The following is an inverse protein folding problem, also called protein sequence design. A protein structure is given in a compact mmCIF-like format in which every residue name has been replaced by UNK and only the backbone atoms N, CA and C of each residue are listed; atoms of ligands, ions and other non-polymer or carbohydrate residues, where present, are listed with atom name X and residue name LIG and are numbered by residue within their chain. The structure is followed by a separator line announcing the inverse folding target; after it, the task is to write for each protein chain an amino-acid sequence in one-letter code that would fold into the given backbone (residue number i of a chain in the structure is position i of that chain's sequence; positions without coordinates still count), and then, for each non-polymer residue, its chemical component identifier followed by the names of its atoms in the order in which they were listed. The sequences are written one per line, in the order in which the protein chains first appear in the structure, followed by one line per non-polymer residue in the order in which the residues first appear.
data_IF_401827708020
#
_entry.id   IF_401827708020
#
_cell.length_a   1.000
_cell.length_b   1.000
_cell.length_c   1.000
_cell.angle_alpha   90.00
_cell.angle_beta   90.00
_cell.angle_gamma   90.00
#
_symmetry.space_group_name_H-M   'P 1'
#
loop_
_entity.id
_entity.type
_entity.pdbx_description
1 polymer ?
#
# COMPACT_ATOMS: atom_id res chain seq x y z
N UNK A 1 -53.63 -26.58 54.78
CA UNK A 1 -52.38 -27.46 54.78
C UNK A 1 -51.68 -26.70 53.75
N UNK A 2 -50.29 -25.94 54.02
CA UNK A 2 -49.36 -25.33 53.42
C UNK A 2 -49.05 -25.85 51.91
N UNK A 3 -50.08 -24.72 51.03
CA UNK A 3 -49.35 -24.80 49.87
C UNK A 3 -47.69 -23.91 49.66
N UNK A 4 -47.26 -24.23 48.87
CA UNK A 4 -45.95 -24.16 48.18
C UNK A 4 -45.75 -23.30 47.01
N UNK A 5 -45.70 -22.63 47.07
CA UNK A 5 -45.47 -21.62 45.40
C UNK A 5 -44.09 -21.56 45.19
N UNK A 6 -44.05 -22.19 44.27
CA UNK A 6 -42.72 -21.98 43.35
C UNK A 6 -43.12 -21.46 42.01
N UNK A 7 -42.53 -20.04 42.26
CA UNK A 7 -42.17 -18.95 41.18
C UNK A 7 -41.20 -19.92 40.29
N UNK A 8 -41.38 -19.69 39.02
CA UNK A 8 -40.98 -19.99 38.02
C UNK A 8 -40.13 -18.62 37.22
N UNK A 9 -38.94 -18.58 37.37
CA UNK A 9 -38.06 -17.61 36.96
C UNK A 9 -37.67 -17.79 35.58
N UNK A 10 -38.51 -17.22 34.38
CA UNK A 10 -38.25 -17.53 33.24
C UNK A 10 -36.95 -16.66 32.88
N UNK A 11 -35.94 -16.70 32.90
CA UNK A 11 -34.92 -16.44 32.30
C UNK A 11 -35.23 -16.00 31.06
N UNK A 12 -35.10 -15.13 30.22
CA UNK A 12 -35.48 -14.42 29.11
C UNK A 12 -33.88 -14.32 28.40
N UNK A 13 -33.27 -15.24 28.11
CA UNK A 13 -32.37 -15.36 26.90
C UNK A 13 -32.73 -14.16 26.15
N UNK A 14 -31.99 -13.18 25.81
CA UNK A 14 -32.19 -12.22 24.94
C UNK A 14 -30.93 -12.51 23.60
N UNK A 15 -31.19 -13.40 22.88
CA UNK A 15 -30.49 -13.77 21.72
C UNK A 15 -30.46 -11.98 20.64
N UNK A 16 -29.20 -11.65 21.40
CA UNK A 16 -28.78 -10.35 20.51
C UNK A 16 -27.93 -11.31 19.44
N UNK A 17 -29.12 -10.98 18.33
CA UNK A 17 -28.81 -11.18 16.55
C UNK A 17 -27.27 -10.08 16.65
N UNK A 18 -25.99 -10.22 17.00
CA UNK A 18 -25.10 -9.44 16.64
C UNK A 18 -24.81 -9.16 15.57
N UNK A 19 -25.48 -8.29 14.52
CA UNK A 19 -24.92 -7.44 13.98
C UNK A 19 -23.62 -7.48 13.12
N UNK A 20 -22.97 -8.21 12.06
CA UNK A 20 -22.08 -8.16 12.26
C UNK A 20 -21.09 -6.69 11.66
N UNK A 21 -20.58 -5.87 12.80
CA UNK A 21 -19.39 -5.25 12.88
C UNK A 21 -18.65 -5.50 11.72
N UNK A 22 -19.18 -4.52 10.40
CA UNK A 22 -18.11 -4.46 9.54
C UNK A 22 -16.73 -4.43 10.70
N UNK A 23 -15.66 -5.12 9.82
CA UNK A 23 -14.25 -4.73 10.68
C UNK A 23 -13.76 -3.20 10.32
N UNK A 24 -14.23 -2.52 11.49
CA UNK A 24 -13.96 -0.86 11.36
C UNK A 24 -12.27 -1.49 11.61
N UNK A 25 -12.02 -0.70 10.55
CA UNK A 25 -10.21 -0.34 11.07
C UNK A 25 -10.12 0.58 12.20
N UNK A 26 -10.07 0.12 13.59
CA UNK A 26 -9.28 0.64 14.63
C UNK A 26 -7.99 1.18 14.67
N UNK A 27 -7.98 2.13 13.58
CA UNK A 27 -6.79 3.02 13.51
C UNK A 27 -7.08 3.37 14.52
N UNK A 28 -5.40 2.90 15.49
CA UNK A 28 -4.95 3.49 16.95
C UNK A 28 -4.89 5.05 16.28
N UNK A 29 -6.33 5.71 17.53
CA UNK A 29 -6.08 7.02 17.43
C UNK A 29 -4.65 7.90 18.20
N UNK A 30 -3.75 8.14 17.13
CA UNK A 30 -3.12 8.66 17.53
C UNK A 30 -3.34 9.85 18.62
N UNK A 31 -2.96 10.23 19.81
CA UNK A 31 -3.13 11.02 20.51
C UNK A 31 -2.21 12.39 20.13
N UNK A 32 -3.24 13.51 20.13
CA UNK A 32 -2.13 14.64 19.55
C UNK A 32 -0.76 14.84 20.30
N UNK A 33 0.33 14.17 20.07
CA UNK A 33 1.54 14.49 20.34
C UNK A 33 1.96 15.62 19.59
N UNK A 34 2.63 16.97 20.61
CA UNK A 34 2.84 18.16 19.89
C UNK A 34 3.77 17.66 18.99
N UNK A 35 3.33 17.74 18.09
CA UNK A 35 4.17 17.38 16.49
C UNK A 35 5.58 19.04 16.85
N UNK A 36 6.37 18.38 17.30
CA UNK A 36 8.13 19.36 17.02
C UNK A 36 8.63 19.21 15.69
N UNK A 37 8.22 19.46 14.21
CA UNK A 37 9.14 19.37 13.40
C UNK A 37 9.74 21.23 13.47
N UNK A 38 9.84 21.72 14.66
CA UNK A 38 10.52 22.71 15.04
C UNK A 38 9.46 23.85 14.39
N UNK A 39 9.93 25.31 15.14
CA UNK A 39 9.11 26.24 15.24
C UNK A 39 8.61 26.88 13.75
N UNK A 40 8.31 25.79 12.97
CA UNK A 40 7.88 26.01 11.84
C UNK A 40 6.43 26.03 11.41
N UNK A 41 5.71 26.77 12.27
CA UNK A 41 4.37 27.69 11.68
C UNK A 41 4.76 28.39 10.57
N UNK A 42 5.10 28.08 8.81
CA UNK A 42 4.27 28.58 8.00
C UNK A 42 3.72 29.75 8.30
N UNK A 43 4.52 31.30 8.42
CA UNK A 43 3.69 32.34 8.74
C UNK A 43 3.23 32.77 6.90
N UNK A 44 1.57 32.92 7.56
CA UNK A 44 0.52 33.19 6.59
C UNK A 44 0.80 34.24 5.74
N UNK A 45 1.99 34.58 5.77
CA UNK A 45 2.92 35.37 4.03
C UNK A 45 3.95 34.89 3.59
N UNK A 46 4.32 33.56 4.48
CA UNK A 46 5.63 32.69 3.20
C UNK A 46 5.35 31.40 3.05
N UNK A 47 3.93 31.25 3.08
CA UNK A 47 2.90 29.44 2.45
C UNK A 47 2.94 30.05 0.80
N UNK A 48 3.57 29.15 0.25
CA UNK A 48 3.00 29.40 -1.51
C UNK A 48 1.91 29.40 -1.36
N UNK A 49 1.46 30.23 -2.62
CA UNK A 49 0.01 30.46 -3.58
C UNK A 49 -0.77 29.52 -3.12
N UNK A 50 -1.75 28.86 -2.48
CA UNK A 50 -2.49 27.70 -2.24
C UNK A 50 -2.14 26.79 -1.48
N UNK A 51 -1.34 26.92 -0.27
CA UNK A 51 -1.57 25.88 0.57
C UNK A 51 -2.43 26.38 1.53
N UNK A 52 -2.57 27.41 2.51
CA UNK A 52 -3.95 28.08 2.86
C UNK A 52 -5.13 27.24 2.15
N UNK A 53 -5.65 27.47 1.13
CA UNK A 53 -6.85 27.13 0.56
C UNK A 53 -6.58 25.04 0.68
N UNK A 54 -5.68 24.50 0.70
CA UNK A 54 -5.84 22.86 0.96
C UNK A 54 -5.72 23.04 1.91
N UNK A 55 -4.66 23.52 3.03
CA UNK A 55 -5.52 23.26 4.30
C UNK A 55 -7.01 23.23 4.95
N UNK A 56 -7.39 24.72 4.32
CA UNK A 56 -8.86 24.84 4.55
C UNK A 56 -9.77 23.51 4.01
N UNK A 57 -9.27 23.00 3.18
CA UNK A 57 -10.15 21.92 1.89
C UNK A 57 -9.98 20.70 2.79
N UNK A 58 -8.47 20.38 3.31
CA UNK A 58 -8.40 19.29 4.75
C UNK A 58 -9.14 19.09 5.75
N UNK A 59 -8.95 20.42 6.38
CA UNK A 59 -9.85 20.91 7.75
C UNK A 59 -11.20 20.44 7.65
N UNK A 60 -11.74 20.51 6.24
CA UNK A 60 -13.61 20.38 5.81
C UNK A 60 -13.35 18.80 5.23
N UNK A 61 -12.09 18.19 5.56
CA UNK A 61 -12.24 16.24 5.43
C UNK A 61 -12.15 16.04 3.87
N UNK A 62 -11.58 17.37 3.38
CA UNK A 62 -11.17 16.78 1.56
C UNK A 62 -9.92 15.48 1.71
N UNK A 63 -10.14 14.43 1.18
CA UNK A 63 -8.82 13.42 1.19
C UNK A 63 -7.98 14.05 0.08
N UNK A 64 -8.53 14.66 -0.85
CA UNK A 64 -7.50 14.86 -2.24
C UNK A 64 -6.67 15.85 -1.59
N UNK A 65 -7.20 17.19 -0.36
CA UNK A 65 -6.47 17.93 0.04
C UNK A 65 -5.23 17.30 1.43
N UNK A 66 -6.02 16.69 1.94
CA UNK A 66 -5.07 15.87 3.03
C UNK A 66 -4.20 15.03 2.32
N UNK A 67 -4.17 14.28 1.44
CA UNK A 67 -3.13 13.57 0.38
C UNK A 67 -2.02 14.55 0.41
N UNK A 68 -2.48 15.41 -0.86
CA UNK A 68 -1.64 16.49 -1.40
C UNK A 68 -0.88 17.25 0.28
N UNK A 69 -1.32 17.77 0.85
CA UNK A 69 -0.70 18.46 2.52
C UNK A 69 0.38 17.28 2.55
N UNK A 70 -0.15 15.93 3.03
CA UNK A 70 0.35 14.86 3.31
C UNK A 70 2.12 14.63 2.69
N UNK A 71 1.70 15.06 1.21
CA UNK A 71 2.91 14.49 0.17
C UNK A 71 4.18 15.83 0.39
N UNK A 72 3.37 17.19 0.71
CA UNK A 72 4.36 18.25 0.79
C UNK A 72 4.98 17.94 1.76
N UNK A 73 4.17 17.61 2.75
CA UNK A 73 5.14 17.49 4.01
C UNK A 73 6.59 16.02 4.16
N UNK A 74 5.71 15.05 3.65
CA UNK A 74 6.88 13.83 3.34
C UNK A 74 7.78 14.32 2.17
N UNK A 75 8.11 15.04 1.36
CA UNK A 75 8.63 15.37 0.72
C UNK A 75 9.47 16.82 0.72
N UNK A 76 8.77 17.68 1.69
CA UNK A 76 9.37 18.75 1.56
C UNK A 76 9.05 20.06 0.45
N UNK A 77 7.90 19.46 -0.56
CA UNK A 77 7.54 19.85 -1.79
C UNK A 77 6.84 21.39 -1.23
N UNK A 78 7.13 22.71 -1.29
CA UNK A 78 6.36 23.66 -1.34
C UNK A 78 6.24 24.18 0.65
N UNK A 79 6.62 23.11 1.51
CA UNK A 79 6.80 23.13 2.89
C UNK A 79 7.78 22.71 3.56
N UNK A 80 7.97 22.73 5.10
CA UNK A 80 9.29 22.31 5.20
C UNK A 80 8.88 20.79 5.54
N UNK A 81 9.62 19.62 4.99
CA UNK A 81 9.70 18.44 5.35
C UNK A 81 9.38 18.03 6.96
N UNK A 82 8.23 17.49 7.38
CA UNK A 82 7.76 17.03 8.51
C UNK A 82 6.91 15.36 8.49
N UNK A 83 7.65 14.06 8.46
CA UNK A 83 7.34 12.88 8.35
C UNK A 83 6.07 12.49 9.17
N UNK A 84 5.82 13.49 10.61
CA UNK A 84 4.84 13.22 11.93
C UNK A 84 3.85 13.82 11.26
N UNK A 85 3.91 15.27 10.46
CA UNK A 85 2.48 16.01 9.73
C UNK A 85 2.09 15.17 8.91
N UNK A 86 3.32 14.35 8.13
CA UNK A 86 2.81 13.82 6.73
C UNK A 86 1.73 12.62 7.32
N UNK A 87 2.71 11.63 8.56
CA UNK A 87 1.78 10.40 8.72
C UNK A 87 0.47 11.16 9.83
N UNK A 88 0.26 12.27 9.88
CA UNK A 88 -1.36 12.64 10.81
C UNK A 88 -1.98 12.60 9.72
N UNK A 89 -1.65 13.62 8.29
CA UNK A 89 -2.48 13.62 7.58
C UNK A 89 -2.94 12.29 6.96
N UNK A 90 -2.35 11.79 6.35
CA UNK A 90 -2.24 9.96 5.98
C UNK A 90 -3.58 9.63 7.06
N UNK A 91 -3.19 9.61 8.55
CA UNK A 91 -4.07 9.31 9.27
C UNK A 91 -5.42 9.35 9.22
N UNK A 92 -5.63 11.12 9.08
CA UNK A 92 -7.03 11.18 9.21
C UNK A 92 -7.77 10.34 7.82
N UNK A 93 -6.88 10.54 6.35
CA UNK A 93 -7.67 10.05 5.55
C UNK A 93 -8.19 8.80 6.51
N UNK A 94 -7.32 7.18 6.39
CA UNK A 94 -7.65 6.21 6.86
C UNK A 94 -9.04 6.35 7.76
N UNK A 95 -8.58 7.06 8.75
CA UNK A 95 -9.46 7.17 9.48
C UNK A 95 -11.24 7.26 9.20
N UNK A 96 -11.11 8.46 8.07
CA UNK A 96 -12.59 9.29 7.85
C UNK A 96 -12.77 8.50 6.45
N UNK A 97 -12.44 8.04 5.53
CA UNK A 97 -12.50 7.54 4.50
C UNK A 97 -12.20 6.02 4.31
N UNK A 98 -11.70 5.31 5.18
CA UNK A 98 -11.24 3.64 5.06
C UNK A 98 -12.80 2.89 4.11
N UNK A 99 -13.71 3.25 4.50
CA UNK A 99 -14.99 2.95 4.28
C UNK A 99 -15.71 2.93 2.86
N UNK A 100 -14.99 4.13 2.25
CA UNK A 100 -15.24 5.04 0.54
C UNK A 100 -15.33 3.82 -0.15
N UNK A 101 -16.36 3.82 -1.03
CA UNK A 101 -16.50 2.92 -1.81
C UNK A 101 -15.06 3.08 -2.90
N UNK A 102 -14.49 1.72 -3.58
CA UNK A 102 -13.10 1.49 -4.50
C UNK A 102 -13.22 2.56 -5.60
N UNK A 103 -14.74 2.54 -6.17
CA UNK A 103 -14.60 3.44 -7.61
C UNK A 103 -14.82 4.80 -7.04
N UNK A 104 -15.09 5.21 -6.09
CA UNK A 104 -15.07 6.46 -5.43
C UNK A 104 -13.92 6.95 -6.27
N UNK A 105 -14.51 8.67 -6.71
CA UNK A 105 -13.47 9.38 -7.16
C UNK A 105 -12.24 10.12 -6.12
N UNK A 106 -12.09 9.60 -4.59
CA UNK A 106 -11.15 9.79 -3.94
C UNK A 106 -10.70 8.65 -3.83
N UNK A 107 -11.10 7.42 -3.54
CA UNK A 107 -10.81 6.18 -3.67
C UNK A 107 -8.86 5.86 -3.94
N UNK A 108 -8.23 6.10 -5.29
CA UNK A 108 -6.82 6.23 -5.59
C UNK A 108 -6.10 6.86 -4.08
N UNK A 109 -6.75 8.48 -4.08
CA UNK A 109 -6.04 8.74 -2.63
C UNK A 109 -6.04 8.25 -1.27
N UNK A 110 -7.30 7.74 -1.29
CA UNK A 110 -7.32 6.58 0.05
C UNK A 110 -6.51 5.55 0.01
N UNK A 111 -6.38 4.93 -0.88
CA UNK A 111 -5.29 3.58 -1.12
C UNK A 111 -3.85 4.12 -0.72
N UNK A 112 -3.51 5.49 -1.87
CA UNK A 112 -2.75 5.68 -1.50
C UNK A 112 -1.80 6.39 0.04
N UNK A 113 -2.99 6.47 0.18
CA UNK A 113 -2.51 7.05 2.21
C UNK A 113 -2.53 6.01 2.66
N UNK A 114 -3.40 4.70 2.59
CA UNK A 114 -2.32 3.60 3.31
C UNK A 114 -1.50 2.98 3.05
N UNK A 115 -1.21 2.88 1.60
CA UNK A 115 0.16 2.60 1.37
C UNK A 115 1.14 3.78 2.37
N UNK A 116 1.35 4.71 2.20
CA UNK A 116 1.79 6.11 2.98
C UNK A 116 2.07 5.72 4.54
N UNK A 117 0.89 5.07 5.11
CA UNK A 117 0.92 4.96 6.34
C UNK A 117 1.98 3.35 6.24
N UNK A 118 1.67 2.34 5.54
CA UNK A 118 2.86 1.31 5.51
C UNK A 118 3.75 1.21 5.46
N UNK A 119 4.46 1.96 4.82
CA UNK A 119 5.80 2.58 5.11
C UNK A 119 6.69 3.38 6.03
N UNK A 120 5.28 4.14 6.65
CA UNK A 120 5.62 4.81 8.16
C UNK A 120 5.83 3.65 8.98
N UNK A 121 5.17 2.59 9.41
CA UNK A 121 5.39 1.73 9.99
C UNK A 121 6.18 0.46 9.74
N UNK A 122 6.71 0.60 8.21
CA UNK A 122 7.99 -0.59 8.20
C UNK A 122 9.29 0.51 8.58
N UNK A 123 9.33 1.51 8.56
CA UNK A 123 10.52 2.39 8.93
C UNK A 123 10.46 2.87 10.43
N UNK A 124 9.09 3.12 10.74
CA UNK A 124 9.48 4.47 11.83
C UNK A 124 9.59 5.86 11.89
N UNK A 125 8.98 6.70 12.74
CA UNK A 125 9.47 8.03 12.33
C UNK A 125 10.55 7.87 13.39
N UNK A 126 12.08 8.78 12.98
CA UNK A 126 12.92 9.18 14.23
C UNK A 126 12.28 10.26 15.27
N UNK A 127 12.76 9.70 16.50
CA UNK A 127 11.97 10.51 17.44
C UNK A 127 10.50 10.91 17.57
N UNK A 128 9.68 10.12 17.20
CA UNK A 128 8.15 10.44 17.17
C UNK A 128 8.08 9.32 17.66
N UNK A 129 6.47 9.09 18.11
CA UNK A 129 5.56 8.38 19.03
C UNK A 129 5.72 7.22 17.64
N UNK A 130 5.60 7.28 16.13
CA UNK A 130 5.40 6.44 15.34
C UNK A 130 6.94 5.18 15.69
N UNK A 131 6.82 4.04 16.24
CA UNK A 131 7.75 3.12 15.60
C UNK A 131 7.26 2.26 14.91
N UNK A 132 8.38 1.92 14.22
CA UNK A 132 8.55 0.60 13.65
C UNK A 132 7.30 -0.83 14.11
N UNK A 133 7.01 -1.06 13.37
CA UNK A 133 5.49 -2.13 13.53
C UNK A 133 5.25 -3.07 12.28
N UNK A 134 6.00 -3.82 11.56
CA UNK A 134 6.13 -4.56 10.52
C UNK A 134 4.61 -5.38 10.46
N UNK A 135 3.32 -5.55 11.68
CA UNK A 135 2.20 -6.31 11.53
C UNK A 135 1.25 -4.73 11.04
N UNK A 136 1.52 -3.92 11.81
CA UNK A 136 0.37 -2.88 11.60
C UNK A 136 0.85 -2.25 9.62
N UNK A 137 2.30 -2.33 9.46
CA UNK A 137 2.58 -1.72 7.76
C UNK A 137 1.73 -2.69 7.39
N UNK A 138 2.02 -4.06 7.65
CA UNK A 138 1.13 -5.35 6.45
C UNK A 138 -0.18 -5.36 6.64
N UNK A 139 -0.54 -4.94 7.60
CA UNK A 139 -2.35 -4.47 8.11
C UNK A 139 -2.72 -3.37 6.46
N UNK A 140 -2.02 -1.90 6.68
CA UNK A 140 -2.51 -0.76 6.16
C UNK A 140 -1.93 -1.62 4.38
N UNK A 141 -1.14 -2.50 4.00
CA UNK A 141 -0.48 -2.96 2.56
C UNK A 141 -1.78 -3.59 2.09
N UNK A 142 -1.70 -4.42 3.11
CA UNK A 142 -3.36 -5.57 2.95
C UNK A 142 -4.52 -5.28 2.99
N UNK A 143 -5.23 -3.71 3.12
CA UNK A 143 -6.00 -3.03 3.48
C UNK A 143 -5.79 -2.13 1.56
N UNK A 144 -5.07 -1.27 1.16
CA UNK A 144 -5.00 -1.19 0.32
C UNK A 144 -5.02 -2.12 -1.06
N UNK A 145 -4.12 -3.76 -0.59
CA UNK A 145 -4.26 -4.16 -1.48
C UNK A 145 -5.64 -5.18 -2.21
N UNK A 146 -6.29 -4.72 -1.27
CA UNK A 146 -7.59 -6.05 -1.18
C UNK A 146 -8.77 -5.59 -1.46
N UNK A 147 -9.09 -4.42 -0.73
CA UNK A 147 -9.80 -3.57 -0.85
C UNK A 147 -10.16 -2.41 -2.12
N UNK A 148 -8.94 -1.67 -2.24
CA UNK A 148 -8.53 -0.65 -2.99
C UNK A 148 -8.02 -1.10 -4.43
N UNK A 149 -7.30 -2.48 -4.68
CA UNK A 149 -6.33 -2.88 -5.20
C UNK A 149 -5.21 -2.69 -6.07
N UNK A 150 -4.90 -1.60 -4.75
CA UNK A 150 -3.90 -0.91 -5.31
C UNK A 150 -2.47 -1.27 -5.54
N UNK A 151 -1.91 -1.14 -6.37
CA UNK A 151 -0.50 -1.69 -7.30
C UNK A 151 0.44 -1.81 -6.49
N UNK A 152 0.98 -0.83 -5.74
CA UNK A 152 1.95 -0.08 -4.82
C UNK A 152 1.54 -0.83 -3.72
N UNK A 153 0.09 -0.73 -2.90
CA UNK A 153 0.39 -1.88 -1.60
C UNK A 153 0.17 -3.44 -2.17
N UNK A 154 -0.09 -4.06 -3.65
CA UNK A 154 0.15 -5.51 -3.51
C UNK A 154 1.83 -5.79 -3.82
N UNK A 155 2.84 -4.27 -4.59
CA UNK A 155 4.30 -4.58 -4.15
C UNK A 155 4.48 -4.74 -3.16
N UNK A 156 3.81 -4.30 -2.10
CA UNK A 156 4.71 -4.02 -0.41
C UNK A 156 4.69 -5.09 -0.22
N UNK A 157 2.99 -5.64 -0.04
CA UNK A 157 2.72 -6.86 0.30
C UNK A 157 3.48 -8.15 0.11
N UNK A 158 3.69 -8.13 -1.13
CA UNK A 158 4.63 -9.20 -1.64
C UNK A 158 5.95 -9.37 -1.37
N UNK A 159 6.72 -8.16 -0.96
CA UNK A 159 7.56 -7.53 -0.32
C UNK A 159 7.83 -8.14 1.03
N UNK A 160 6.63 -8.07 1.93
CA UNK A 160 6.48 -8.26 3.00
C UNK A 160 6.43 -10.51 3.04
N UNK A 161 5.82 -10.65 2.41
CA UNK A 161 5.73 -12.36 2.39
C UNK A 161 7.51 -12.67 1.86
N UNK A 162 7.85 -12.39 0.88
CA UNK A 162 9.33 -12.72 1.06
C UNK A 162 10.45 -12.48 1.41
N UNK A 163 10.14 -10.90 2.15
CA UNK A 163 11.25 -10.89 3.51
C UNK A 163 10.78 -11.88 4.91
N UNK A 164 9.69 -12.04 4.88
CA UNK A 164 9.07 -12.47 6.27
C UNK A 164 9.00 -11.66 6.90
N UNK A 165 8.90 -10.10 7.20
CA UNK A 165 8.65 -9.20 7.92
C UNK A 165 7.47 -9.25 8.95
N UNK A 166 7.53 -9.70 10.05
CA UNK A 166 6.22 -9.50 10.51
C UNK A 166 4.98 -11.49 10.73
N UNK A 167 5.96 -11.84 9.60
CA UNK A 167 4.80 -13.29 9.27
C UNK A 167 6.21 -14.20 8.65
N UNK A 168 5.24 -15.44 8.45
CA UNK A 168 6.69 -16.32 7.54
C UNK A 168 6.93 -16.27 6.21
N UNK A 169 7.79 -16.18 6.09
CA UNK A 169 8.19 -16.12 4.80
C UNK A 169 7.55 -17.34 3.43
N UNK A 170 6.71 -16.39 2.72
CA UNK A 170 5.93 -17.36 2.10
C UNK A 170 6.02 -16.62 0.40
N UNK A 171 7.02 -17.58 -0.49
CA UNK A 171 7.29 -16.56 -2.19
C UNK A 171 6.11 -16.95 -2.53
N UNK A 172 5.58 -17.99 -2.60
CA UNK A 172 4.14 -18.68 -3.39
C UNK A 172 3.29 -17.63 -3.51
N UNK A 173 2.69 -17.05 -2.03
CA UNK A 173 1.62 -16.00 -1.57
C UNK A 173 2.51 -14.47 -2.50
N UNK A 174 3.62 -14.30 -2.37
CA UNK A 174 4.36 -12.94 -2.66
C UNK A 174 4.20 -13.00 -4.44
N UNK A 175 4.47 -14.02 -4.51
CA UNK A 175 4.71 -14.32 -6.28
C UNK A 175 2.78 -13.84 -6.83
N UNK A 176 1.46 -14.10 -6.03
CA UNK A 176 0.43 -13.82 -6.34
C UNK A 176 0.02 -12.79 -6.18
N UNK A 177 0.38 -12.06 -5.54
CA UNK A 177 0.42 -10.75 -5.57
C UNK A 177 1.41 -9.69 -6.20
N UNK A 178 2.19 -10.21 -6.57
CA UNK A 178 3.22 -9.22 -7.66
C UNK A 178 2.99 -9.41 -9.14
N UNK A 179 1.97 -10.53 -9.04
CA UNK A 179 1.15 -10.90 -10.31
C UNK A 179 0.14 -9.81 -10.52
N UNK A 180 -0.36 -9.53 -9.29
CA UNK A 180 -1.81 -8.58 -9.31
C UNK A 180 -0.78 -6.78 -9.84
N UNK A 181 -0.02 -7.10 -9.35
CA UNK A 181 0.78 -5.52 -9.20
C UNK A 181 0.92 -5.87 -10.31
N UNK A 182 2.07 -6.27 -11.02
CA UNK A 182 2.71 -6.52 -12.40
C UNK A 182 1.57 -6.33 -13.59
N UNK A 183 0.34 -7.26 -13.44
CA UNK A 183 -0.55 -6.87 -14.21
C UNK A 183 -1.46 -5.44 -14.20
N UNK A 184 -1.18 -4.68 -13.50
CA UNK A 184 -1.78 -2.99 -13.15
C UNK A 184 -0.49 -2.16 -14.06
N UNK A 185 0.81 -2.58 -14.30
CA UNK A 185 1.62 -1.97 -14.58
C UNK A 185 2.54 -1.54 -13.63
N UNK A 186 2.68 -2.00 -12.33
CA UNK A 186 3.89 -2.25 -10.94
C UNK A 186 5.04 -2.26 -11.37
N UNK A 187 5.96 -1.58 -11.75
CA UNK A 187 7.28 -2.28 -12.51
C UNK A 187 8.41 -2.55 -11.69
N UNK A 188 8.33 -2.44 -10.56
CA UNK A 188 9.22 -3.30 -9.27
C UNK A 188 8.87 -4.56 -9.46
N UNK A 189 7.34 -4.78 -9.00
CA UNK A 189 6.86 -5.69 -9.27
C UNK A 189 6.94 -6.69 -10.57
N UNK A 190 6.86 -6.15 -11.79
CA UNK A 190 6.96 -6.49 -12.95
C UNK A 190 9.29 -7.54 -13.01
N UNK A 191 9.30 -6.39 -12.30
CA UNK A 191 11.01 -7.15 -12.62
C UNK A 191 11.26 -8.46 -11.15
N UNK A 192 10.44 -8.09 -9.87
CA UNK A 192 10.89 -9.36 -9.43
C UNK A 192 10.24 -10.50 -9.91
N UNK A 193 8.53 -10.61 -10.55
CA UNK A 193 7.66 -11.47 -10.68
C UNK A 193 8.66 -11.81 -12.21
N UNK A 194 9.42 -11.13 -12.70
CA UNK A 194 10.47 -11.79 -13.96
C UNK A 194 11.27 -12.79 -14.04
N UNK A 195 11.86 -11.85 -12.73
CA UNK A 195 12.64 -12.70 -12.06
C UNK A 195 13.03 -14.20 -11.66
N UNK A 196 11.49 -13.87 -10.63
CA UNK A 196 11.19 -15.62 -10.32
C UNK A 196 10.85 -16.25 -10.95
N UNK A 197 10.10 -15.93 -12.21
CA UNK A 197 9.02 -16.53 -13.22
C UNK A 197 10.89 -16.92 -14.20
N UNK A 198 12.01 -16.26 -14.67
CA UNK A 198 13.09 -16.71 -14.97
C UNK A 198 13.73 -17.83 -14.99
N UNK A 199 14.16 -17.43 -12.96
CA UNK A 199 14.65 -19.13 -12.44
C UNK A 199 13.97 -19.36 -11.79
N UNK A 200 12.58 -20.02 -12.00
CA UNK A 200 11.63 -20.88 -11.34
C UNK A 200 11.94 -20.89 -9.39
N UNK A 201 11.97 -19.59 -9.16
CA UNK A 201 12.18 -19.44 -7.59
C UNK A 201 10.51 -19.49 -6.89
N UNK A 202 10.28 -20.19 -6.39
CA UNK A 202 9.27 -20.43 -5.85
C UNK A 202 8.04 -21.05 -6.60
N UNK A 203 8.01 -20.54 -7.83
CA UNK A 203 6.94 -20.78 -9.13
C UNK A 203 8.07 -21.66 -10.34
N UNK A 204 6.91 -22.37 -11.25
CA UNK A 204 7.49 -22.82 -12.30
C UNK A 204 8.36 -22.46 -13.39
N UNK A 205 9.36 -22.67 -13.72
CA UNK A 205 10.27 -21.42 -14.66
C UNK A 205 9.59 -21.35 -15.90
N UNK A 206 9.36 -20.03 -16.30
CA UNK A 206 8.72 -19.52 -17.48
C UNK A 206 9.29 -18.70 -18.10
N UNK A 207 10.72 -19.02 -18.83
CA UNK A 207 11.56 -18.07 -18.57
C UNK A 207 12.07 -16.95 -19.84
N UNK A 208 10.84 -17.18 -20.83
CA UNK A 208 10.22 -16.32 -21.85
C UNK A 208 9.50 -15.14 -21.39
N UNK A 209 8.11 -15.84 -20.36
CA UNK A 209 7.31 -15.11 -20.08
C UNK A 209 8.25 -13.83 -18.42
N UNK A 210 9.05 -14.24 -17.75
CA UNK A 210 10.14 -13.67 -16.74
C UNK A 210 11.12 -12.92 -17.33
N UNK A 211 11.43 -12.92 -18.98
CA UNK A 211 12.04 -11.94 -19.61
C UNK A 211 11.42 -10.84 -19.91
N UNK A 212 10.12 -11.35 -20.38
CA UNK A 212 9.11 -10.01 -20.91
C UNK A 212 8.73 -9.49 -20.01
N UNK A 213 8.75 -9.46 -18.81
CA UNK A 213 8.50 -8.90 -17.34
C UNK A 213 9.13 -8.01 -16.93
N UNK A 214 10.82 -8.39 -16.99
CA UNK A 214 11.91 -7.69 -16.66
C UNK A 214 11.76 -6.91 -17.88
N UNK A 215 11.69 -6.77 -19.43
CA UNK A 215 11.75 -6.23 -20.58
C UNK A 215 10.46 -4.91 -20.19
N UNK A 216 9.54 -4.88 -19.91
CA UNK A 216 8.75 -3.98 -19.01
C UNK A 216 9.07 -3.27 -18.19
N UNK A 217 10.00 -4.02 -16.61
CA UNK A 217 10.02 -3.06 -16.00
C UNK A 217 11.28 -2.11 -15.84
N UNK A 218 12.25 -2.64 -17.19
CA UNK A 218 13.74 -1.94 -17.16
C UNK A 218 12.96 -0.90 -18.52
N UNK A 219 11.88 -0.84 -18.92
CA UNK A 219 11.20 0.11 -19.78
C UNK A 219 10.81 1.29 -19.09
N UNK A 220 10.25 1.14 -17.56
CA UNK A 220 9.61 1.61 -16.63
C UNK A 220 10.39 2.21 -15.26
N UNK A 221 11.21 1.82 -15.60
CA UNK A 221 12.65 1.93 -14.29
C UNK A 221 13.04 3.16 -14.16
N UNK A 222 13.23 3.74 -12.83
CA UNK A 222 14.04 5.60 -12.78
C UNK A 222 15.32 5.07 -12.57
N UNK A 223 15.77 6.38 -13.16
CA UNK A 223 17.57 6.03 -13.27
C UNK A 223 17.95 5.32 -11.86
N UNK A 224 17.27 6.05 -10.74
CA UNK A 224 17.85 5.13 -9.66
C UNK A 224 17.59 3.43 -9.10
N UNK A 225 17.04 3.11 -9.80
CA UNK A 225 16.39 1.74 -10.07
C UNK A 225 17.55 0.55 -11.15
N UNK A 226 18.69 0.73 -10.66
CA UNK A 226 19.87 0.52 -11.28
C UNK A 226 19.73 -1.13 -11.34
N UNK A 227 19.03 -1.87 -9.98
CA UNK A 227 19.03 -2.89 -9.84
C UNK A 227 17.84 -4.03 -11.04
N UNK A 228 17.20 -3.43 -11.36
CA UNK A 228 15.74 -3.70 -12.57
C UNK A 228 16.88 -4.28 -13.72
N UNK A 229 17.62 -3.42 -13.71
CA UNK A 229 18.93 -3.11 -15.33
C UNK A 229 19.47 -3.92 -14.92
N UNK A 230 20.12 -4.68 -13.81
CA UNK A 230 20.87 -5.72 -13.51
C UNK A 230 20.46 -7.23 -13.65
N UNK A 231 19.07 -6.98 -12.88
CA UNK A 231 18.09 -8.32 -13.31
C UNK A 231 18.03 -8.81 -14.49
N UNK A 232 17.28 -8.00 -15.54
CA UNK A 232 17.01 -7.70 -17.12
C UNK A 232 18.73 -8.28 -17.51
N UNK A 233 19.57 -7.61 -17.71
CA UNK A 233 21.23 -8.30 -18.75
C UNK A 233 21.23 -9.18 -18.00
N UNK A 234 21.09 -10.06 -16.22
CA UNK A 234 21.56 -11.55 -15.92
C UNK A 234 20.92 -12.28 -16.36
N UNK A 235 19.42 -11.91 -16.49
CA UNK A 235 18.47 -13.07 -17.26
C UNK A 235 18.62 -12.89 -18.80
N UNK A 236 19.05 -11.74 -19.64
CA UNK A 236 18.90 -11.83 -21.06
C UNK A 236 20.28 -12.39 -21.60
N UNK A 237 21.38 -12.36 -21.01
CA UNK A 237 22.76 -13.23 -20.97
C UNK A 237 22.59 -14.65 -20.80
N UNK A 238 21.44 -14.92 -19.70
CA UNK A 238 21.49 -16.36 -19.54
C UNK A 238 20.70 -17.30 -20.57
N UNK A 239 19.60 -16.24 -21.05
CA UNK A 239 18.39 -16.82 -21.98
C UNK A 239 18.92 -17.41 -23.65
N UNK A 240 18.50 -18.62 -23.80
CA UNK A 240 18.85 -18.69 -25.05
C UNK A 240 17.97 -18.16 -26.41
N UNK A 241 18.30 -18.80 -27.27
CA UNK A 241 18.01 -17.53 -28.68
C UNK A 241 16.07 -18.26 -28.57
N UNK A 242 15.48 -19.23 -28.56
CA UNK A 242 14.54 -19.33 -28.48
C UNK A 242 13.33 -18.92 -27.03
N UNK A 243 13.63 -18.74 -26.32
CA UNK A 243 13.13 -18.16 -24.62
C UNK A 243 13.44 -16.51 -25.24
N UNK A 244 14.58 -16.08 -25.73
CA UNK A 244 14.35 -14.48 -26.07
C UNK A 244 13.60 -14.32 -27.05
N UNK A 245 12.95 -15.43 -28.38
CA UNK A 245 12.50 -14.89 -29.08
C UNK A 245 10.72 -14.72 -28.70
N UNK A 246 10.44 -16.08 -28.14
CA UNK A 246 9.70 -16.36 -27.63
C UNK A 246 9.01 -15.18 -26.57
N UNK A 247 9.85 -14.16 -25.96
CA UNK A 247 9.48 -13.53 -24.79
C UNK A 247 8.98 -12.36 -25.90
N UNK A 248 10.07 -11.93 -26.32
CA UNK A 248 9.11 -10.63 -27.60
C UNK A 248 7.47 -11.19 -28.20
N UNK A 249 7.54 -12.23 -28.57
CA UNK A 249 6.02 -12.74 -29.15
C UNK A 249 4.75 -12.29 -28.02
N UNK A 250 5.27 -12.82 -26.48
CA UNK A 250 4.63 -12.61 -25.30
C UNK A 250 4.47 -11.01 -24.54
N UNK A 251 5.72 -10.01 -25.17
CA UNK A 251 5.23 -8.75 -24.98
C UNK A 251 4.73 -7.82 -25.94
N UNK A 252 4.63 -8.44 -27.43
CA UNK A 252 3.84 -8.20 -28.76
C UNK A 252 2.49 -8.36 -28.12
N UNK A 253 2.20 -9.13 -27.58
CA UNK A 253 0.61 -9.66 -26.94
C UNK A 253 0.28 -8.65 -25.78
N UNK A 254 1.09 -8.58 -24.96
CA UNK A 254 0.86 -7.78 -23.93
C UNK A 254 0.73 -6.34 -24.44
N UNK A 255 1.00 -5.89 -24.89
CA UNK A 255 1.29 -4.56 -25.67
C UNK A 255 -0.03 -4.19 -26.74
N UNK A 256 -0.63 -5.58 -27.59
CA UNK A 256 -1.98 -5.09 -27.71
C UNK A 256 -2.83 -5.00 -27.10
N UNK A 257 -3.17 -6.50 -26.04
CA UNK A 257 -3.77 -5.92 -25.04
C UNK A 257 -4.02 -4.99 -23.99
N UNK A 258 -3.52 -4.37 -24.24
CA UNK A 258 -4.13 -2.77 -23.54
C UNK A 258 -4.06 -1.62 -24.37
N UNK A 259 -3.96 -1.59 -25.53
CA UNK A 259 -4.73 -0.26 -26.63
C UNK A 259 -6.20 -0.62 -26.79
N UNK A 260 -6.55 -2.18 -26.35
CA UNK A 260 -8.17 -1.93 -26.41
C UNK A 260 -8.92 -1.53 -25.66
#
# INVERSE_FOLDING_TARGET
MRIIENAIVIAALGLTIGLGSALGFEGARVEPATIDCGPQTVKAGDAPKGVGTLQYAAEQGSAVAQWKLGRMYATGEGVPRCDLRAFEYFSRIANSHADDYPDAPQAPFVANAFVALGQYYLDGIPNSPVKADPNRAREMFSYAASYFGNADAQYHLARIYLDGHGVARDPRQAARWLTLAANKGQYQAQAMLGYMLFKGDAVPREAARGLMWLTLARDSAKADDKWINELYDGAFKQANNDERALALVYLERWLKTRRD
#
